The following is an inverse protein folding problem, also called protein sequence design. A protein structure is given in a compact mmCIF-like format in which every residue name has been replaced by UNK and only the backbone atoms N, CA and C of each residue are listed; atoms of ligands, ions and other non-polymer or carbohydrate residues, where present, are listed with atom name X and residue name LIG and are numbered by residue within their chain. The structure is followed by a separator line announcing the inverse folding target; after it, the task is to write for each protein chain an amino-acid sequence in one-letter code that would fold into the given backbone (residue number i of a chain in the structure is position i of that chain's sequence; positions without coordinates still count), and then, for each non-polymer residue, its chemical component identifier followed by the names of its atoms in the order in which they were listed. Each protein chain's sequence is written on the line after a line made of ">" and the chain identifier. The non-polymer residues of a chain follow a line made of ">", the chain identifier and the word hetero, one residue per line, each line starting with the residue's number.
data_IF_514049035035
#
_entry.id   IF_514049035035
#
_cell.length_a   1.000
_cell.length_b   1.000
_cell.length_c   1.000
_cell.angle_alpha   90.00
_cell.angle_beta   90.00
_cell.angle_gamma   90.00
#
_symmetry.space_group_name_H-M   'P 1'
#
loop_
_entity.id
_entity.type
_entity.pdbx_description
1 polymer ?
#
# COMPACT_ATOMS: atom_id res chain seq x y z
N UNK A 1 18.03 -14.13 10.57
CA UNK A 1 17.12 -14.55 10.15
C UNK A 1 15.80 -14.34 9.19
N UNK A 2 15.17 -15.41 8.87
CA UNK A 2 14.17 -14.66 7.69
C UNK A 2 12.72 -14.67 8.17
N UNK A 3 12.37 -13.27 7.58
CA UNK A 3 11.78 -12.23 7.67
C UNK A 3 10.21 -13.14 7.32
N UNK A 4 8.78 -12.73 8.17
CA UNK A 4 7.23 -13.16 7.75
C UNK A 4 6.42 -11.60 7.39
N UNK A 5 6.01 -11.70 6.16
CA UNK A 5 5.68 -10.71 5.75
C UNK A 5 3.61 -10.52 5.96
N UNK A 6 3.19 -9.43 6.43
CA UNK A 6 2.09 -9.30 6.16
C UNK A 6 1.32 -9.25 5.35
N UNK A 7 0.11 -9.08 4.36
CA UNK A 7 0.09 -8.30 3.24
C UNK A 7 -1.69 -8.08 3.17
N UNK A 8 -2.10 -6.95 3.46
CA UNK A 8 -3.36 -6.32 3.05
C UNK A 8 -3.59 -6.05 1.37
N UNK A 9 -4.68 -6.58 0.44
CA UNK A 9 -4.94 -5.80 -0.65
C UNK A 9 -4.24 -6.71 -1.78
N UNK A 10 -3.68 -8.31 -1.78
CA UNK A 10 -3.16 -9.09 -2.34
C UNK A 10 -3.54 -8.95 -3.59
N UNK A 11 -4.68 -8.79 -4.23
CA UNK A 11 -5.71 -8.99 -5.32
C UNK A 11 -5.57 -7.63 -6.23
N UNK A 12 -5.38 -6.24 -5.50
CA UNK A 12 -4.90 -4.95 -6.37
C UNK A 12 -3.60 -4.65 -7.17
N UNK A 13 -3.70 -3.85 -8.14
CA UNK A 13 -2.17 -3.58 -9.03
C UNK A 13 -1.15 -3.75 -7.98
N UNK A 14 -0.76 -2.69 -6.39
CA UNK A 14 0.20 -3.09 -6.07
C UNK A 14 0.66 -4.34 -5.33
N UNK A 15 -0.88 -4.52 -4.82
CA UNK A 15 -0.43 -6.01 -3.68
C UNK A 15 0.00 -7.12 -4.32
N UNK A 16 -0.88 -7.48 -5.86
CA UNK A 16 -0.34 -8.31 -6.60
C UNK A 16 1.17 -8.57 -7.24
N UNK A 17 1.87 -7.09 -7.68
CA UNK A 17 3.12 -7.02 -8.17
C UNK A 17 3.81 -7.30 -6.47
N UNK A 18 3.43 -6.64 -5.74
CA UNK A 18 4.55 -7.02 -4.23
C UNK A 18 4.22 -8.57 -3.92
N UNK A 19 3.14 -9.26 -4.08
CA UNK A 19 2.56 -11.00 -3.27
C UNK A 19 4.24 -11.72 -4.16
N UNK A 20 4.28 -11.57 -5.80
CA UNK A 20 4.48 -12.07 -6.66
C UNK A 20 6.68 -11.54 -6.00
N UNK A 21 6.72 -9.96 -5.62
CA UNK A 21 8.23 -10.23 -5.26
C UNK A 21 8.34 -10.56 -3.99
N UNK A 22 7.39 -10.72 -3.11
CA UNK A 22 7.79 -11.35 -1.86
C UNK A 22 7.90 -12.56 -1.92
N UNK A 23 7.25 -13.17 -2.56
CA UNK A 23 7.42 -14.74 -2.92
C UNK A 23 8.81 -15.35 -3.60
N UNK A 24 9.56 -14.69 -3.97
CA UNK A 24 10.48 -14.34 -5.31
C UNK A 24 11.86 -14.37 -3.97
N UNK A 25 11.73 -13.25 -3.43
CA UNK A 25 12.93 -12.47 -2.11
C UNK A 25 13.20 -13.45 -0.95
N UNK A 26 14.48 -13.52 -0.72
CA UNK A 26 14.93 -14.68 -0.34
C UNK A 26 14.97 -13.96 1.71
N UNK A 27 14.69 -13.18 1.99
CA UNK A 27 14.62 -12.18 3.10
C UNK A 27 13.11 -13.22 3.72
N UNK A 28 11.91 -13.43 3.04
CA UNK A 28 10.92 -13.63 3.32
C UNK A 28 11.02 -15.50 3.30
N UNK A 29 10.78 -16.24 4.32
CA UNK A 29 10.13 -17.04 4.21
C UNK A 29 8.44 -17.82 4.28
N UNK A 30 7.57 -16.62 4.87
CA UNK A 30 6.96 -17.00 4.93
C UNK A 30 5.34 -15.29 4.57
N UNK A 31 4.95 -15.62 4.16
CA UNK A 31 3.63 -14.41 3.20
C UNK A 31 2.45 -14.74 3.89
N UNK A 32 1.80 -14.07 4.80
CA UNK A 32 0.32 -14.09 5.19
C UNK A 32 -0.44 -13.15 4.64
N UNK A 33 -1.41 -13.63 3.63
CA UNK A 33 -2.28 -12.70 3.16
C UNK A 33 -3.74 -12.71 3.53
N UNK A 34 -3.82 -11.53 3.92
CA UNK A 34 -5.67 -11.53 4.43
C UNK A 34 -6.52 -10.99 3.69
N UNK A 35 -7.67 -11.68 3.03
CA UNK A 35 -8.27 -11.40 1.95
C UNK A 35 -9.86 -11.95 2.10
N UNK A 36 -10.71 -11.31 1.12
CA UNK A 36 -11.93 -11.85 1.27
C UNK A 36 -12.33 -12.85 0.72
N UNK A 37 -11.87 -13.24 -0.45
CA UNK A 37 -11.75 -14.41 -1.24
C UNK A 37 -11.19 -15.05 -1.76
N UNK A 38 -10.89 -16.55 -1.30
CA UNK A 38 -9.78 -17.38 -1.34
C UNK A 38 -8.89 -17.17 -2.98
N UNK A 39 -7.62 -16.86 -3.05
CA UNK A 39 -7.55 -16.91 -4.26
C UNK A 39 -6.65 -18.49 -4.40
N UNK A 40 -6.80 -18.75 -6.54
CA UNK A 40 -5.80 -20.19 -6.54
C UNK A 40 -4.44 -20.02 -6.64
N UNK A 41 -3.68 -19.91 -4.99
CA UNK A 41 -2.20 -19.63 -5.16
C UNK A 41 -1.70 -20.81 -4.75
N UNK A 42 -0.45 -21.48 -5.13
CA UNK A 42 -0.29 -22.79 -4.65
C UNK A 42 1.27 -22.44 -4.55
N UNK A 43 1.31 -22.14 -3.38
CA UNK A 43 2.96 -21.79 -2.91
C UNK A 43 3.39 -22.03 -1.29
N UNK A 44 4.07 -22.57 -1.11
CA UNK A 44 4.46 -23.00 0.14
C UNK A 44 4.78 -21.99 1.16
N UNK A 45 5.41 -20.87 1.08
CA UNK A 45 5.45 -19.47 1.70
C UNK A 45 4.35 -18.82 2.05
N UNK A 46 3.02 -18.99 0.98
CA UNK A 46 1.78 -18.14 0.91
C UNK A 46 0.89 -18.93 2.01
N UNK A 47 0.69 -18.45 2.94
CA UNK A 47 -0.71 -18.96 4.50
C UNK A 47 -1.85 -17.56 3.55
N UNK A 48 -2.54 -17.96 3.21
CA UNK A 48 -4.37 -17.29 3.19
C UNK A 48 -4.86 -17.08 4.28
N UNK A 49 -5.24 -15.94 4.78
CA UNK A 49 -6.43 -16.09 5.69
C UNK A 49 -7.49 -15.14 5.42
N UNK A 50 -8.63 -16.13 5.29
CA UNK A 50 -9.88 -15.57 4.87
C UNK A 50 -10.60 -14.99 5.80
N UNK A 51 -10.66 -13.24 5.91
CA UNK A 51 -11.45 -12.72 6.80
C UNK A 51 -12.57 -11.88 5.88
N UNK A 52 -13.33 -11.10 6.24
CA UNK A 52 -14.53 -10.03 5.65
C UNK A 52 -14.11 -8.85 6.20
N UNK A 53 -13.07 -8.52 7.18
CA UNK A 53 -12.77 -7.47 7.78
C UNK A 53 -13.56 -6.53 8.16
N UNK A 54 -14.80 -7.49 9.02
CA UNK A 54 -16.07 -6.87 9.30
C UNK A 54 -15.83 -6.76 11.15
N UNK A 55 -15.16 -8.43 12.16
CA UNK A 55 -15.06 -8.22 12.50
C UNK A 55 -13.40 -8.09 12.99
N UNK A 56 -12.58 -7.18 13.35
CA UNK A 56 -10.86 -7.00 13.42
C UNK A 56 -10.38 -7.94 14.83
N UNK A 57 -11.06 -8.32 15.44
CA UNK A 57 -10.92 -8.38 16.76
C UNK A 57 -9.97 -10.34 16.86
N UNK A 58 -11.11 -10.65 15.72
CA UNK A 58 -10.70 -12.23 15.22
C UNK A 58 -9.59 -12.15 14.09
N UNK A 59 -8.82 -11.12 13.95
CA UNK A 59 -7.41 -11.00 13.31
C UNK A 59 -6.19 -10.65 14.20
N UNK A 60 -6.49 -10.36 15.55
CA UNK A 60 -5.59 -10.02 16.39
C UNK A 60 -4.27 -11.36 16.49
N UNK A 61 -4.93 -12.64 16.86
CA UNK A 61 -4.06 -13.22 17.07
C UNK A 61 -2.96 -14.12 15.85
N UNK A 62 -3.68 -13.66 14.71
CA UNK A 62 -3.24 -14.10 13.23
C UNK A 62 -2.49 -12.60 12.74
N UNK A 63 -2.95 -11.80 13.53
CA UNK A 63 -1.89 -10.68 12.72
C UNK A 63 -0.40 -10.35 13.18
N UNK A 64 0.70 -11.39 12.78
CA UNK A 64 1.54 -11.26 13.35
C UNK A 64 2.67 -11.63 12.29
N UNK A 65 3.76 -10.68 12.49
CA UNK A 65 5.01 -11.07 11.26
C UNK A 65 5.83 -10.11 11.54
N UNK A 66 6.88 -9.92 10.86
CA UNK A 66 7.93 -8.61 10.92
C UNK A 66 7.34 -7.29 10.23
N UNK A 67 7.14 -7.23 8.92
CA UNK A 67 6.52 -6.49 7.97
C UNK A 67 5.43 -6.05 7.53
N UNK A 68 4.45 -5.87 7.48
CA UNK A 68 3.36 -5.47 7.12
C UNK A 68 2.77 -4.12 6.32
N UNK A 69 2.57 -4.36 5.07
CA UNK A 69 2.37 -3.76 4.06
C UNK A 69 0.90 -3.77 3.84
N UNK A 70 0.18 -2.23 3.85
CA UNK A 70 -1.41 -2.10 3.69
C UNK A 70 -1.56 -1.74 2.03
N UNK A 71 -2.10 -2.11 1.13
CA UNK A 71 -2.64 -2.37 -0.13
C UNK A 71 -3.80 -1.77 -0.57
N UNK A 72 -4.60 -2.07 0.48
CA UNK A 72 -6.11 -1.88 -0.09
C UNK A 72 -6.47 -0.77 0.04
N UNK A 73 -7.79 -0.08 -1.35
CA UNK A 73 -8.19 0.59 -1.40
C UNK A 73 -9.57 0.60 -2.18
N UNK A 74 -9.87 1.29 -2.13
CA UNK A 74 -11.50 1.14 -3.02
C UNK A 74 -11.66 2.68 -4.09
N UNK A 75 -12.98 2.73 -4.82
CA UNK A 75 -13.09 3.97 -5.48
C UNK A 75 -14.96 3.64 -4.90
N UNK A 76 -15.22 5.32 -5.65
CA UNK A 76 -16.37 5.58 -4.96
C UNK A 76 -17.77 4.93 -6.16
N UNK A 77 -16.94 4.02 -7.48
CA UNK A 77 -17.66 3.71 -8.19
C UNK A 77 -18.17 1.97 -7.45
N UNK A 78 -17.02 1.15 -7.17
CA UNK A 78 -17.03 0.42 -6.32
C UNK A 78 -17.65 0.03 -4.75
N UNK A 79 -17.46 1.27 -4.11
CA UNK A 79 -18.08 1.11 -2.81
C UNK A 79 -18.48 2.70 -2.95
N UNK A 80 -20.22 2.58 -3.54
CA UNK A 80 -21.15 3.82 -3.40
C UNK A 80 -21.29 4.30 -1.99
N UNK A 81 -21.49 3.38 -1.64
CA UNK A 81 -22.35 3.77 0.38
C UNK A 81 -21.00 4.59 1.14
N UNK A 82 -21.28 5.14 1.32
CA UNK A 82 -20.33 6.83 2.09
C UNK A 82 -19.56 6.25 3.37
N UNK A 83 -20.35 5.39 4.13
CA UNK A 83 -19.61 4.84 5.19
C UNK A 83 -19.31 3.58 5.22
N UNK A 84 -19.88 2.80 3.96
CA UNK A 84 -18.25 1.83 3.54
C UNK A 84 -17.10 2.17 3.15
N UNK A 85 -17.07 3.43 2.21
CA UNK A 85 -16.09 3.87 2.19
C UNK A 85 -15.37 4.11 2.93
N UNK A 86 -15.53 5.07 3.97
CA UNK A 86 -15.00 5.80 4.83
C UNK A 86 -14.43 4.41 5.64
N UNK A 87 -15.30 3.36 5.94
CA UNK A 87 -14.95 2.21 7.24
C UNK A 87 -13.78 1.63 5.91
N UNK A 88 -13.75 1.72 4.58
CA UNK A 88 -12.29 1.00 3.59
C UNK A 88 -11.32 2.11 3.81
N UNK A 89 -11.74 3.07 3.47
CA UNK A 89 -10.49 3.87 3.20
C UNK A 89 -9.62 4.80 4.41
N UNK A 90 -10.42 5.11 5.64
CA UNK A 90 -9.85 5.60 6.77
C UNK A 90 -9.94 4.65 7.77
N UNK A 91 -10.78 3.80 8.39
CA UNK A 91 -11.39 3.04 9.71
C UNK A 91 -10.28 1.56 9.87
N UNK A 92 -10.85 0.96 8.43
CA UNK A 92 -9.67 -0.34 8.48
C UNK A 92 -7.86 -0.06 8.48
N UNK A 93 -7.68 0.88 7.72
CA UNK A 93 -6.02 0.73 7.81
C UNK A 93 -5.48 1.53 9.47
N UNK A 94 -6.56 2.29 9.91
CA UNK A 94 -5.67 3.11 11.34
C UNK A 94 -5.88 1.52 12.21
N UNK A 95 -7.52 1.03 12.38
CA UNK A 95 -7.70 -0.20 12.75
C UNK A 95 -6.52 -1.41 12.72
N UNK A 96 -6.26 -2.10 11.93
CA UNK A 96 -5.57 -2.93 11.40
C UNK A 96 -3.67 -2.54 11.77
N UNK A 97 -3.32 -1.40 11.77
CA UNK A 97 -2.26 -0.42 11.72
C UNK A 97 -2.47 -0.47 13.55
N UNK A 98 -3.24 -0.17 14.46
CA UNK A 98 -3.39 -0.24 15.77
C UNK A 98 -2.73 -1.63 16.48
N UNK A 99 -3.56 -3.24 15.52
CA UNK A 99 -3.21 -4.42 16.00
C UNK A 99 -1.86 -4.64 15.49
N UNK A 100 -1.14 -4.60 13.79
CA UNK A 100 -0.21 -4.65 14.16
C UNK A 100 0.74 -4.00 14.81
N UNK A 101 0.83 -2.92 15.44
CA UNK A 101 1.30 -2.37 16.62
C UNK A 101 1.77 -2.95 17.61
N UNK A 102 0.22 -3.43 18.18
CA UNK A 102 0.09 -4.33 19.58
C UNK A 102 0.91 -5.87 19.64
N UNK A 103 0.95 -6.33 18.29
CA UNK A 103 1.66 -7.70 18.11
C UNK A 103 2.94 -7.22 17.40
N UNK A 104 3.76 -6.29 17.96
CA UNK A 104 4.88 -5.63 17.76
C UNK A 104 5.33 -6.07 16.20
N UNK A 105 4.71 -5.50 15.45
CA UNK A 105 5.34 -5.46 13.82
C UNK A 105 6.26 -4.39 13.70
N UNK A 106 7.09 -4.52 13.13
CA UNK A 106 8.41 -3.10 13.63
C UNK A 106 8.31 -2.15 12.46
N UNK A 107 8.13 -2.67 11.10
CA UNK A 107 7.62 -2.07 9.71
C UNK A 107 5.87 -1.87 9.32
N UNK A 108 5.48 -0.59 9.49
CA UNK A 108 4.29 -0.81 8.49
C UNK A 108 4.48 0.14 7.39
N UNK A 109 3.96 -0.50 6.60
CA UNK A 109 4.23 0.59 5.08
C UNK A 109 2.85 0.67 4.28
N UNK A 110 1.85 1.59 4.10
CA UNK A 110 0.93 1.83 4.26
C UNK A 110 1.20 2.33 2.18
N UNK A 111 0.22 2.14 2.02
CA UNK A 111 -0.45 2.74 0.33
C UNK A 111 -1.12 4.10 0.77
N UNK A 112 -0.69 5.11 0.21
CA UNK A 112 -1.23 6.63 -0.06
C UNK A 112 -1.23 7.19 -1.15
N UNK A 113 -1.51 8.29 -1.82
CA UNK A 113 -1.75 8.88 -2.97
C UNK A 113 -0.68 9.76 -3.17
N UNK A 114 -0.06 10.47 -3.92
CA UNK A 114 0.36 12.22 -3.80
C UNK A 114 -0.82 12.94 -3.40
N UNK A 115 -0.25 14.12 -2.75
CA UNK A 115 -1.52 14.58 -2.30
C UNK A 115 -2.39 14.97 -1.67
N UNK A 116 -2.25 13.72 -0.71
CA UNK A 116 -3.12 13.05 0.56
C UNK A 116 -2.80 14.07 1.14
N UNK A 117 -4.25 14.86 1.67
CA UNK A 117 -4.54 15.59 2.70
C UNK A 117 -5.73 15.72 3.74
N UNK A 118 -5.55 15.72 4.61
CA UNK A 118 -6.74 15.56 5.69
C UNK A 118 -7.65 16.91 5.61
N UNK A 119 -7.04 17.65 4.93
CA UNK A 119 -8.48 19.17 4.40
C UNK A 119 -8.31 19.21 2.87
N UNK A 120 -7.76 18.23 2.35
CA UNK A 120 -8.50 18.16 1.19
C UNK A 120 -9.92 18.27 0.78
N UNK A 121 -10.65 19.17 -0.90
CA UNK A 121 -11.79 18.93 -0.84
C UNK A 121 -12.25 17.43 -1.05
N UNK A 122 -11.56 16.82 -1.42
CA UNK A 122 -11.63 15.23 -2.47
C UNK A 122 -11.53 14.39 -1.54
N UNK A 123 -12.94 13.74 -0.78
CA UNK A 123 -13.13 12.58 -0.09
C UNK A 123 -11.60 11.56 -0.34
N UNK A 124 -11.21 11.47 -1.63
CA UNK A 124 -10.30 9.95 -1.50
C UNK A 124 -9.07 10.75 -1.00
N UNK A 125 -8.54 11.28 -0.97
CA UNK A 125 -7.25 12.71 -0.91
C UNK A 125 -7.53 12.96 0.94
N UNK A 126 -8.91 13.62 1.29
CA UNK A 126 -8.59 13.65 2.51
C UNK A 126 -8.66 12.17 3.57
N UNK A 127 -9.58 11.53 3.33
CA UNK A 127 -9.34 10.25 3.82
C UNK A 127 -7.84 9.23 3.74
N UNK A 128 -6.99 9.87 2.81
CA UNK A 128 -5.52 9.19 2.58
C UNK A 128 -4.70 10.01 3.84
N UNK A 129 -4.76 11.58 3.64
CA UNK A 129 -4.19 12.34 4.51
C UNK A 129 -4.45 12.04 6.20
N UNK A 130 -5.52 11.95 6.45
CA UNK A 130 -6.43 11.70 7.96
C UNK A 130 -5.44 10.16 8.28
N UNK A 131 -5.44 9.44 7.28
CA UNK A 131 -4.80 8.01 7.45
C UNK A 131 -3.60 8.00 8.13
N UNK A 132 -2.46 8.94 7.02
CA UNK A 132 -1.44 9.11 7.62
C UNK A 132 -1.29 10.38 8.83
N UNK A 133 -1.80 11.16 9.34
CA UNK A 133 -1.83 11.57 10.17
C UNK A 133 -2.02 10.84 11.79
N UNK A 134 -2.90 9.60 11.41
CA UNK A 134 -3.46 8.57 12.72
C UNK A 134 -2.48 8.12 12.55
N UNK A 135 -1.48 7.19 11.48
CA UNK A 135 -0.38 6.31 11.35
C UNK A 135 0.88 6.63 12.22
N UNK A 136 1.17 8.01 11.69
CA UNK A 136 2.31 9.00 12.48
C UNK A 136 2.43 9.26 13.86
N UNK A 137 1.05 8.76 14.24
CA UNK A 137 0.79 8.63 16.31
C UNK A 137 1.30 7.57 16.68
N UNK A 138 0.88 6.22 15.60
CA UNK A 138 0.73 5.10 16.68
C UNK A 138 2.02 4.24 16.96
N UNK A 139 3.54 5.06 16.02
CA UNK A 139 4.58 4.80 17.09
C UNK A 139 5.27 3.59 16.52
N UNK A 140 5.08 3.11 15.07
CA UNK A 140 6.20 2.13 14.88
C UNK A 140 7.00 2.55 14.86
N UNK A 141 8.22 1.52 14.75
CA UNK A 141 9.46 1.83 14.49
C UNK A 141 10.08 2.36 13.09
N UNK A 142 9.26 1.82 12.39
CA UNK A 142 9.54 1.84 11.17
C UNK A 142 8.59 2.13 9.91
N UNK A 143 7.63 3.79 9.68
CA UNK A 143 6.41 3.68 9.23
C UNK A 143 6.81 4.17 7.56
N UNK A 144 6.58 3.73 7.11
CA UNK A 144 6.28 3.87 5.26
C UNK A 144 5.13 4.71 4.65
N UNK A 145 4.88 5.92 4.41
CA UNK A 145 3.95 6.03 3.69
C UNK A 145 4.05 6.20 2.19
N UNK A 146 3.58 5.59 1.72
CA UNK A 146 4.03 5.18 -0.12
C UNK A 146 2.69 6.20 -0.80
N UNK A 147 3.43 7.59 -1.36
CA UNK A 147 2.76 8.69 -1.86
C UNK A 147 2.66 8.20 -3.71
N UNK A 148 2.20 7.37 -4.31
CA UNK A 148 2.39 7.04 -5.58
C UNK A 148 1.90 8.08 -6.21
N UNK A 149 2.06 8.74 -7.22
CA UNK A 149 1.57 9.39 -8.99
C UNK A 149 0.47 8.29 -9.66
N UNK A 150 0.47 8.51 -10.61
CA UNK A 150 -0.67 7.60 -11.74
C UNK A 150 0.43 6.61 -11.73
N UNK A 151 0.10 5.38 -11.36
CA UNK A 151 0.33 3.84 -11.60
C UNK A 151 0.53 3.31 -13.24
N UNK A 152 1.37 3.06 -13.27
CA UNK A 152 1.84 2.30 -14.95
C UNK A 152 1.61 0.86 -14.74
N UNK A 153 0.82 -0.36 -15.24
CA UNK A 153 1.05 -1.37 -15.04
C UNK A 153 0.58 -2.40 -15.86
N UNK A 154 0.52 -3.52 -16.06
CA UNK A 154 -0.66 -4.59 -16.52
C UNK A 154 -1.41 -4.63 -15.15
N UNK A 155 -2.38 -4.21 -15.59
CA UNK A 155 -3.86 -5.20 -14.71
C UNK A 155 -4.54 -6.11 -16.50
N UNK A 156 -4.99 -7.03 -15.39
CA UNK A 156 -6.18 -7.90 -16.24
C UNK A 156 -7.72 -7.06 -15.52
N UNK A 157 -7.49 -6.63 -14.44
CA UNK A 157 -9.14 -5.65 -14.63
C UNK A 157 -9.01 -4.40 -15.14
N UNK A 158 -9.47 -3.95 -15.97
CA UNK A 158 -9.08 -2.39 -16.48
C UNK A 158 -10.53 -1.65 -15.33
N UNK A 159 -9.47 -0.65 -14.46
CA UNK A 159 -10.11 0.23 -13.61
C UNK A 159 -9.81 1.75 -13.84
N UNK A 160 -10.66 2.01 -15.08
CA UNK A 160 -11.16 3.57 -15.49
C UNK A 160 -10.07 4.41 -14.24
N UNK A 161 -9.12 4.87 -15.01
CA UNK A 161 -8.57 5.94 -15.20
C UNK A 161 -7.75 6.13 -16.56
N UNK A 162 -7.91 6.06 -17.25
CA UNK A 162 -8.54 5.73 -18.62
C UNK A 162 -6.85 6.21 -18.99
N UNK A 163 -6.53 4.87 -20.33
CA UNK A 163 -5.42 4.96 -21.54
C UNK A 163 -5.22 6.18 -21.89
N UNK A 164 -6.23 6.90 -21.89
CA UNK A 164 -5.69 8.61 -22.43
C UNK A 164 -5.34 9.43 -21.66
N UNK A 165 -4.91 9.33 -20.66
CA UNK A 165 -4.06 10.48 -19.77
C UNK A 165 -2.54 10.29 -19.35
N UNK A 166 -2.83 8.46 -19.50
CA UNK A 166 -1.27 7.89 -19.86
C UNK A 166 -0.06 8.60 -20.50
N UNK A 167 -0.58 8.68 -22.31
CA UNK A 167 0.54 9.34 -23.14
C UNK A 167 0.41 10.76 -23.06
N UNK A 168 -0.28 11.29 -22.19
CA UNK A 168 -0.69 12.74 -22.07
C UNK A 168 0.19 13.56 -21.03
N UNK A 169 0.32 12.87 -19.66
CA UNK A 169 0.59 12.62 -18.57
C UNK A 169 2.05 12.33 -18.90
N UNK A 170 2.41 11.41 -19.83
CA UNK A 170 4.02 11.10 -20.06
C UNK A 170 4.68 12.49 -21.01
N UNK A 171 3.50 12.93 -21.70
CA UNK A 171 4.05 14.03 -22.72
C UNK A 171 4.25 15.46 -21.41
N UNK A 172 2.93 15.69 -20.79
CA UNK A 172 3.18 16.87 -19.90
C UNK A 172 4.13 16.59 -18.78
N UNK A 173 5.01 15.47 -18.41
CA UNK A 173 5.57 15.38 -17.56
C UNK A 173 7.39 15.95 -18.13
N UNK A 174 7.55 15.99 -19.55
CA UNK A 174 8.64 16.01 -19.68
C UNK A 174 8.94 17.49 -19.45
N UNK A 175 7.80 18.52 -19.10
CA UNK A 175 7.76 19.46 -18.54
C UNK A 175 7.58 19.67 -16.90
N UNK A 176 7.47 18.74 -16.22
CA UNK A 176 7.72 18.27 -14.51
C UNK A 176 9.04 18.63 -14.27
N UNK A 177 9.48 19.92 -14.14
CA UNK A 177 11.04 20.46 -13.27
C UNK A 177 10.40 20.69 -12.04
N UNK A 178 11.50 20.59 -11.38
CA UNK A 178 11.61 20.76 -9.98
C UNK A 178 10.73 20.09 -9.15
N UNK A 179 9.93 20.71 -7.94
CA UNK A 179 8.60 20.29 -7.04
C UNK A 179 7.43 19.33 -7.99
N UNK A 180 7.51 19.64 -9.32
CA UNK A 180 6.30 19.04 -9.85
C UNK A 180 6.49 17.74 -10.40
N UNK A 181 8.04 17.01 -10.05
CA UNK A 181 8.73 15.49 -10.38
C UNK A 181 8.08 14.60 -9.72
N UNK A 182 7.53 14.67 -8.87
CA UNK A 182 6.40 13.53 -8.00
C UNK A 182 5.40 13.45 -8.34
N UNK A 183 4.56 14.54 -9.56
CA UNK A 183 3.28 13.91 -10.17
C UNK A 183 3.57 13.28 -11.39
N UNK A 184 5.10 13.00 -12.26
CA UNK A 184 4.88 11.77 -13.29
C UNK A 184 4.82 10.66 -12.97
N UNK A 185 3.90 10.11 -13.83
CA UNK A 185 3.79 8.83 -13.57
C UNK A 185 4.61 7.57 -13.11
N UNK A 186 4.41 6.77 -12.16
CA UNK A 186 5.55 6.06 -11.71
C UNK A 186 5.18 4.10 -12.02
N UNK A 187 6.34 3.42 -12.47
CA UNK A 187 6.02 1.84 -12.65
C UNK A 187 5.70 1.12 -11.47
N UNK A 188 4.46 0.49 -11.44
CA UNK A 188 4.14 -0.65 -10.35
C UNK A 188 5.34 -1.23 -9.75
N UNK A 189 6.48 -2.06 -10.41
CA UNK A 189 7.27 -2.72 -10.26
C UNK A 189 8.61 -1.46 -9.34
N UNK A 190 8.58 -0.48 -9.58
CA UNK A 190 9.61 0.33 -8.76
C UNK A 190 8.63 1.14 -7.45
N UNK A 191 7.19 1.40 -7.54
CA UNK A 191 6.93 1.08 -6.65
C UNK A 191 7.24 0.16 -5.28
N UNK A 192 6.66 -1.19 -5.33
CA UNK A 192 6.83 -2.71 -5.03
C UNK A 192 8.41 -2.43 -4.74
N UNK A 193 9.67 -2.53 -5.11
CA UNK A 193 10.78 -2.58 -5.10
C UNK A 193 11.05 -1.67 -3.86
N UNK A 194 10.58 -0.26 -3.83
CA UNK A 194 10.85 0.74 -2.84
C UNK A 194 10.23 0.04 -1.96
N UNK A 195 9.04 -0.36 -1.59
CA UNK A 195 8.36 -0.58 -0.77
C UNK A 195 9.08 -1.83 0.31
N UNK A 196 9.59 -2.77 -0.31
CA UNK A 196 10.31 -4.05 0.49
C UNK A 196 11.83 -3.43 0.56
N UNK A 197 12.46 -2.24 -0.03
CA UNK A 197 13.77 -1.80 0.76
C UNK A 197 13.27 -0.90 1.56
N UNK A 198 12.65 -0.32 1.77
CA UNK A 198 12.30 0.71 3.30
C UNK A 198 12.12 -0.37 4.21
N UNK A 199 11.82 -1.64 4.18
CA UNK A 199 11.69 -2.69 5.40
C UNK A 199 13.02 -3.15 5.78
N UNK A 200 14.26 -2.49 5.17
CA UNK A 200 15.25 -2.76 5.86
C UNK A 200 16.37 -1.76 6.37
N UNK A 201 15.67 -0.44 6.54
CA UNK A 201 16.66 0.91 6.95
C UNK A 201 15.79 1.61 8.10
N UNK A 202 17.29 2.04 8.78
CA UNK A 202 16.77 2.75 9.71
C UNK A 202 16.22 4.43 9.08
N UNK A 203 14.77 4.48 8.24
CA UNK A 203 14.89 5.69 7.67
C UNK A 203 14.33 6.83 9.02
N UNK A 204 14.80 7.81 7.89
CA UNK A 204 14.35 8.79 9.20
C UNK A 204 13.05 10.10 8.89
N UNK A 205 12.25 9.55 7.25
CA UNK A 205 11.68 10.11 6.64
C UNK A 205 10.38 8.73 6.97
N UNK A 206 9.08 9.65 7.09
CA UNK A 206 7.84 9.09 6.98
C UNK A 206 7.02 8.71 5.70
N UNK A 207 7.48 9.70 4.88
CA UNK A 207 6.76 9.49 3.36
C UNK A 207 7.49 10.07 2.53
N UNK A 208 7.04 9.37 1.59
CA UNK A 208 7.35 9.23 0.28
C UNK A 208 6.83 9.43 -1.12
N UNK A 209 7.48 10.34 -1.68
CA UNK A 209 6.50 10.65 -2.87
C UNK A 209 7.38 9.94 -4.38
N UNK A 210 6.53 10.07 -5.18
CA UNK A 210 6.92 9.43 -6.73
C UNK A 210 8.35 9.41 -7.05
N UNK A 211 8.70 10.77 -7.13
CA UNK A 211 10.34 10.78 -7.16
C UNK A 211 11.54 10.31 -6.21
N UNK A 212 11.02 10.48 -4.95
CA UNK A 212 11.57 9.42 -3.58
C UNK A 212 11.58 7.82 -4.09
N UNK A 213 10.39 7.53 -4.67
CA UNK A 213 9.90 6.22 -4.67
C UNK A 213 11.04 5.17 -5.93
N UNK A 214 11.15 6.16 -7.19
CA UNK A 214 12.02 5.99 -7.93
C UNK A 214 13.60 5.79 -7.61
N UNK A 215 14.05 7.18 -7.13
CA UNK A 215 15.50 7.13 -6.17
C UNK A 215 15.42 5.27 -5.88
N UNK A 216 14.39 4.95 -4.91
CA UNK A 216 14.74 4.24 -4.00
C UNK A 216 14.76 2.93 -5.04
N UNK A 217 13.66 3.15 -5.82
CA UNK A 217 12.51 1.30 -6.60
C UNK A 217 13.69 1.07 -7.46
N UNK A 218 14.32 2.19 -8.47
CA UNK A 218 15.31 1.81 -9.72
C UNK A 218 16.59 0.58 -9.67
N UNK A 219 16.79 0.99 -8.78
CA UNK A 219 17.81 0.05 -8.21
C UNK A 219 17.84 -1.81 -7.98
#
# INVERSE_FOLDING_TARGET
>A
MMKTAVLFGSSGLIGSNLLDNLINNNTYNKIKIFVRKLPSIDNSKVEVINTDFLDLDTLKEKLTGDDCFFCIGTTHKDTPDKNEYRRIEYDLPVQLAKIAKFNSISNFIYVSSIGANPKASSTYLKNKGQVEEELKKIGFSNLSIIQPSFLVGNRKDFRIIEVLGIPLMKFLSLFFFGGFKKYTPIKVEIVVNAMIKLTSGNNSEHTYSSDRLRELGSN
#
